data_IF_676755074004
#
_entry.id   IF_676755074004
#
_cell.length_a   1.000
_cell.length_b   1.000
_cell.length_c   1.000
_cell.angle_alpha   90.00
_cell.angle_beta   90.00
_cell.angle_gamma   90.00
#
_symmetry.space_group_name_H-M   'P 1'
#
loop_
_entity.id
_entity.type
_entity.pdbx_description
1 polymer ?
#
# COMPACT_ATOMS: atom_id res chain seq x y z
N UNK A 1 6.18 6.28 11.73
CA UNK A 1 7.86 5.78 11.18
C UNK A 1 7.83 5.85 9.54
N UNK A 2 8.49 6.49 9.03
CA UNK A 2 8.41 6.92 7.12
C UNK A 2 9.28 5.67 6.73
N UNK A 3 8.49 5.04 5.51
CA UNK A 3 9.46 4.18 4.90
C UNK A 3 8.35 4.54 3.31
N UNK A 4 9.42 4.12 2.02
CA UNK A 4 9.07 4.04 1.04
C UNK A 4 9.30 2.60 0.37
N UNK A 5 8.13 2.50 -0.42
CA UNK A 5 7.65 1.02 -0.79
C UNK A 5 7.21 1.18 -2.26
N UNK A 6 7.90 0.51 -3.10
CA UNK A 6 7.49 0.34 -4.34
C UNK A 6 6.50 -0.76 -4.96
N UNK A 7 5.62 -0.67 -5.19
CA UNK A 7 4.80 -1.03 -5.59
C UNK A 7 4.90 -1.30 -7.20
N UNK A 8 4.75 -2.69 -7.50
CA UNK A 8 4.77 -3.32 -8.93
C UNK A 8 3.43 -3.89 -8.70
N UNK A 9 2.41 -3.30 -9.60
CA UNK A 9 1.76 -3.86 -9.68
C UNK A 9 1.05 -5.58 -10.54
N UNK A 10 1.92 -5.52 -11.21
CA UNK A 10 1.66 -6.74 -12.21
C UNK A 10 0.94 -6.63 -13.36
N UNK A 11 -0.07 -8.30 -13.79
CA UNK A 11 -0.55 -8.23 -14.95
C UNK A 11 -1.56 -9.10 -14.50
N UNK A 12 -2.67 -9.02 -15.62
CA UNK A 12 -3.95 -9.46 -15.10
C UNK A 12 -4.83 -9.12 -14.02
N UNK A 13 -5.36 -9.67 -12.88
CA UNK A 13 -5.83 -8.88 -11.88
C UNK A 13 -4.82 -7.97 -10.58
N UNK A 14 -3.67 -8.16 -11.41
CA UNK A 14 -2.48 -7.60 -10.48
C UNK A 14 -2.86 -6.07 -9.79
N UNK A 15 -3.14 -5.31 -10.89
CA UNK A 15 -3.42 -3.73 -10.21
C UNK A 15 -4.52 -3.27 -9.63
N UNK A 16 -5.65 -4.09 -9.93
CA UNK A 16 -7.06 -3.93 -9.20
C UNK A 16 -6.43 -4.48 -7.59
N UNK A 17 -6.42 -5.69 -7.25
CA UNK A 17 -5.65 -6.35 -5.70
C UNK A 17 -4.90 -5.06 -4.99
N UNK A 18 -3.83 -5.18 -5.75
CA UNK A 18 -2.57 -4.21 -5.48
C UNK A 18 -3.16 -2.81 -4.85
N UNK A 19 -3.89 -2.03 -5.83
CA UNK A 19 -4.59 -0.84 -5.61
C UNK A 19 -5.58 -1.02 -3.65
N UNK A 20 -5.98 -1.92 -4.23
CA UNK A 20 -6.80 -2.48 -2.53
C UNK A 20 -6.17 -2.47 -1.51
N UNK A 21 -5.15 -3.31 -1.54
CA UNK A 21 -3.83 -3.53 -0.65
C UNK A 21 -2.93 -2.30 0.08
N UNK A 22 -2.77 -1.31 -1.38
CA UNK A 22 -2.41 0.26 -0.53
C UNK A 22 -3.34 0.76 0.34
N UNK A 23 -4.61 0.76 0.00
CA UNK A 23 -5.95 1.37 0.75
C UNK A 23 -5.79 0.50 2.64
N UNK A 24 -5.49 -0.52 2.32
CA UNK A 24 -5.64 -1.37 3.34
C UNK A 24 -4.00 -0.83 4.55
N UNK A 25 -2.96 -0.91 3.78
CA UNK A 25 -1.86 -0.42 4.04
C UNK A 25 -2.09 1.19 4.74
N UNK A 26 -2.38 1.90 3.89
CA UNK A 26 -2.66 2.89 4.65
C UNK A 26 -3.44 3.05 5.53
N UNK A 27 -4.42 2.48 5.97
CA UNK A 27 -5.72 2.63 7.13
C UNK A 27 -4.40 1.87 8.30
N UNK A 28 -3.75 1.14 7.91
CA UNK A 28 -3.02 0.45 9.00
C UNK A 28 -1.83 1.42 9.69
N UNK A 29 -1.29 2.19 8.60
CA UNK A 29 -0.22 3.40 8.93
C UNK A 29 -0.83 4.16 10.00
N UNK A 30 -2.25 5.00 9.30
CA UNK A 30 -2.67 5.99 10.64
C UNK A 30 -3.10 5.40 12.03
N UNK A 31 -3.33 4.02 11.40
CA UNK A 31 -4.16 3.56 13.24
C UNK A 31 -2.62 3.52 14.09
N UNK A 32 -1.58 3.38 13.51
CA UNK A 32 -0.14 3.27 14.33
C UNK A 32 0.95 4.09 13.94
N UNK A 33 0.89 5.52 13.33
CA UNK A 33 0.87 7.04 13.16
C UNK A 33 2.79 6.09 11.93
N UNK A 34 2.51 5.46 11.51
CA UNK A 34 3.24 5.26 10.31
C UNK A 34 2.89 5.94 8.98
N UNK A 35 3.77 6.33 7.77
CA UNK A 35 4.00 7.52 7.01
C UNK A 35 4.42 6.15 5.59
N UNK A 36 3.48 5.54 4.63
CA UNK A 36 3.74 4.86 3.03
C UNK A 36 3.76 6.07 2.66
N UNK A 37 5.34 6.35 1.76
CA UNK A 37 5.53 6.87 0.36
C UNK A 37 5.85 6.02 -0.94
#
# INVERSE_FOLDING_TARGET
MKKNIVVIEGDGIGPEVTRQAVKVLNAVAECFHHEFR
#
